data_IF_194576530838
#
_entry.id   IF_194576530838
#
_cell.length_a   1.000
_cell.length_b   1.000
_cell.length_c   1.000
_cell.angle_alpha   90.00
_cell.angle_beta   90.00
_cell.angle_gamma   90.00
#
_symmetry.space_group_name_H-M   'P 1'
#
loop_
_entity.id
_entity.type
_entity.pdbx_description
1 polymer ?
#
# COMPACT_ATOMS: atom_id res chain seq x y z
N UNK A 1 4.27 27.48 -9.15
CA UNK A 1 5.19 25.56 -9.41
C UNK A 1 4.60 25.07 -10.19
N UNK A 2 5.88 24.48 -11.22
CA UNK A 2 6.05 23.60 -12.33
C UNK A 2 5.61 22.21 -11.65
N UNK A 3 5.69 21.32 -12.58
CA UNK A 3 5.04 19.75 -12.33
C UNK A 3 6.46 18.89 -11.81
N UNK A 4 7.16 19.67 -12.20
CA UNK A 4 8.47 18.70 -11.76
C UNK A 4 9.32 18.83 -10.71
N UNK A 5 9.03 20.87 -10.19
CA UNK A 5 9.53 21.53 -9.49
C UNK A 5 9.41 20.73 -7.53
N UNK A 6 10.15 20.08 -7.01
CA UNK A 6 10.15 20.11 -5.93
C UNK A 6 9.80 20.63 -4.77
N UNK A 7 9.00 20.40 -3.60
CA UNK A 7 8.43 20.91 -2.66
C UNK A 7 8.75 20.58 -1.25
N UNK A 8 8.99 20.76 -0.03
CA UNK A 8 8.95 20.04 0.98
C UNK A 8 7.53 19.85 1.60
N UNK A 9 7.11 18.44 1.70
CA UNK A 9 6.30 18.50 3.06
C UNK A 9 6.45 18.85 4.02
N UNK A 10 5.47 20.10 4.60
CA UNK A 10 5.49 20.42 5.82
C UNK A 10 4.92 19.32 6.97
N UNK A 11 5.40 19.49 7.91
CA UNK A 11 5.00 18.93 9.48
C UNK A 11 5.16 17.27 8.86
N UNK A 12 6.45 16.88 8.91
CA UNK A 12 7.05 15.66 8.94
C UNK A 12 8.11 15.60 9.87
N UNK A 13 8.14 14.03 10.71
CA UNK A 13 9.18 14.00 11.06
C UNK A 13 10.66 13.72 10.29
N UNK A 14 10.47 13.46 9.19
CA UNK A 14 12.07 13.47 8.04
C UNK A 14 11.62 15.00 6.65
N UNK A 15 12.51 15.42 6.73
CA UNK A 15 12.96 16.28 5.35
C UNK A 15 12.05 15.48 4.17
N UNK A 16 10.88 15.68 3.98
CA UNK A 16 10.34 14.89 2.61
C UNK A 16 10.16 15.85 1.44
N UNK A 17 10.56 15.28 0.22
CA UNK A 17 10.86 16.23 -0.83
C UNK A 17 9.70 15.74 -1.89
N UNK A 18 8.64 16.14 -2.76
CA UNK A 18 8.22 15.97 -4.04
C UNK A 18 8.28 16.61 -4.66
N UNK A 19 8.10 16.06 -5.79
CA UNK A 19 7.52 16.50 -7.34
C UNK A 19 5.69 16.77 -6.78
N UNK A 20 5.12 17.51 -7.88
CA UNK A 20 3.58 17.47 -8.17
C UNK A 20 3.25 15.67 -8.68
N UNK A 21 4.00 15.75 -9.75
CA UNK A 21 3.63 14.68 -10.68
C UNK A 21 3.95 12.98 -9.31
N UNK A 22 4.58 13.31 -8.28
CA UNK A 22 4.43 12.11 -7.49
C UNK A 22 3.46 12.13 -6.22
N UNK A 23 2.97 13.00 -6.17
CA UNK A 23 1.41 13.36 -5.57
C UNK A 23 0.44 11.95 -5.85
N UNK A 24 -0.16 11.69 -4.70
CA UNK A 24 -1.13 10.66 -5.28
C UNK A 24 -2.30 11.51 -5.95
N UNK A 25 -3.49 10.81 -6.52
CA UNK A 25 -4.17 11.44 -7.54
C UNK A 25 -5.40 11.99 -7.10
N UNK A 26 -5.99 11.50 -6.10
CA UNK A 26 -6.15 12.26 -4.86
C UNK A 26 -6.25 13.77 -4.48
N UNK A 27 -5.23 13.84 -4.00
CA UNK A 27 -4.39 15.08 -3.37
C UNK A 27 -4.07 16.36 -4.95
N UNK A 28 -3.67 16.00 -6.24
CA UNK A 28 -3.56 16.66 -7.10
C UNK A 28 -4.83 17.43 -7.27
N UNK A 29 -4.62 18.72 -7.69
CA UNK A 29 -5.67 19.42 -7.82
C UNK A 29 -6.48 19.99 -8.97
N UNK A 30 -5.42 18.87 -10.11
CA UNK A 30 -6.36 18.28 -11.38
C UNK A 30 -7.18 16.66 -11.48
N UNK A 31 -7.63 16.63 -9.80
CA UNK A 31 -8.53 15.07 -10.05
C UNK A 31 -9.21 15.02 -10.30
N UNK A 32 -10.04 14.20 -10.76
CA UNK A 32 -11.59 13.92 -10.82
C UNK A 32 -12.66 14.16 -9.98
N UNK A 33 -13.37 15.52 -9.83
CA UNK A 33 -14.42 15.84 -8.87
C UNK A 33 -14.92 14.69 -8.24
N UNK A 34 -15.22 13.50 -8.71
CA UNK A 34 -15.45 12.22 -7.65
C UNK A 34 -13.94 12.13 -6.47
N UNK A 35 -13.01 12.26 -6.80
CA UNK A 35 -12.65 12.07 -5.79
C UNK A 35 -12.17 12.77 -5.06
N UNK A 36 -12.53 14.15 -5.24
CA UNK A 36 -12.19 15.43 -3.97
C UNK A 36 -13.64 15.31 -3.43
N UNK A 37 -14.66 15.17 -3.64
CA UNK A 37 -15.71 14.81 -2.93
C UNK A 37 -15.51 13.89 -1.73
N UNK A 38 -15.11 12.68 -2.35
CA UNK A 38 -14.60 11.11 -1.45
C UNK A 38 -13.56 12.23 -0.69
N UNK A 39 -12.62 13.12 -0.99
CA UNK A 39 -12.09 13.60 -0.08
C UNK A 39 -12.40 14.25 1.29
N UNK A 40 -13.37 15.19 0.98
CA UNK A 40 -14.08 16.22 1.81
C UNK A 40 -14.86 15.07 2.99
N UNK A 41 -15.29 14.21 2.46
CA UNK A 41 -16.00 13.19 3.22
C UNK A 41 -15.42 12.18 4.38
N UNK A 42 -14.18 12.01 3.62
CA UNK A 42 -13.14 10.96 4.91
C UNK A 42 -12.86 12.20 5.30
N UNK A 43 -12.37 13.81 5.02
CA UNK A 43 -12.23 14.45 6.28
C UNK A 43 -12.85 15.00 7.48
N UNK A 44 -14.51 15.35 6.98
CA UNK A 44 -15.29 15.53 7.92
C UNK A 44 -15.60 14.14 9.31
N UNK A 45 -15.51 13.04 8.49
CA UNK A 45 -15.47 11.72 8.99
C UNK A 45 -14.72 11.83 10.21
N UNK A 46 -12.88 11.68 10.04
CA UNK A 46 -12.03 12.04 10.29
C UNK A 46 -11.65 13.18 11.33
N UNK A 47 -12.91 14.01 11.48
CA UNK A 47 -13.26 15.05 12.59
C UNK A 47 -14.07 14.63 13.70
N UNK A 48 -14.88 13.51 13.44
CA UNK A 48 -15.96 13.51 14.66
C UNK A 48 -15.49 11.68 15.02
N UNK A 49 -14.63 11.00 14.50
CA UNK A 49 -13.60 9.76 15.13
C UNK A 49 -13.40 9.72 16.71
N UNK A 50 -13.64 8.80 17.20
CA UNK A 50 -13.01 8.67 18.87
C UNK A 50 -11.40 9.04 18.52
N UNK A 51 -11.22 7.77 17.66
CA UNK A 51 -9.49 7.59 17.40
C UNK A 51 -9.22 6.68 16.22
N UNK A 52 -7.77 6.53 15.43
CA UNK A 52 -7.85 5.67 14.26
C UNK A 52 -7.34 4.46 15.09
N UNK A 53 -7.74 3.58 14.42
CA UNK A 53 -6.81 1.88 14.56
C UNK A 53 -6.08 1.83 12.82
N UNK A 54 -4.22 1.32 12.71
CA UNK A 54 -3.79 1.41 11.76
C UNK A 54 -3.24 0.03 11.92
N UNK A 55 -3.46 -0.39 10.69
CA UNK A 55 -2.93 -1.59 9.91
C UNK A 55 -1.16 -1.65 10.35
N UNK A 56 -0.50 -1.26 11.20
CA UNK A 56 1.11 -0.85 11.23
C UNK A 56 1.50 -1.04 12.64
N UNK A 57 2.83 -0.94 12.82
CA UNK A 57 3.32 -1.25 14.43
C UNK A 57 4.69 -0.36 14.96
N UNK A 58 4.62 0.10 16.03
CA UNK A 58 5.52 1.23 16.17
C UNK A 58 6.50 0.92 15.58
N UNK A 59 7.34 -0.23 15.84
CA UNK A 59 8.89 -0.22 15.74
C UNK A 59 8.85 -0.34 14.49
N UNK A 60 7.94 -0.62 13.46
CA UNK A 60 7.96 0.07 11.62
C UNK A 60 8.27 1.40 11.29
N UNK A 61 7.65 2.71 12.33
CA UNK A 61 7.66 3.73 11.48
C UNK A 61 7.56 4.61 12.99
N UNK A 62 8.55 4.59 13.56
CA UNK A 62 8.01 5.00 15.40
C UNK A 62 7.76 6.53 15.57
N UNK A 63 9.01 7.21 15.28
CA UNK A 63 8.61 8.48 14.62
C UNK A 63 7.27 9.10 14.01
N UNK A 64 6.53 8.71 13.13
CA UNK A 64 5.71 8.83 12.32
C UNK A 64 4.44 8.82 13.64
N UNK A 65 4.65 7.43 14.17
CA UNK A 65 3.18 7.14 14.80
C UNK A 65 3.06 7.96 16.06
N UNK A 66 4.65 8.45 16.61
CA UNK A 66 4.38 8.86 18.13
C UNK A 66 3.67 10.76 17.56
N UNK A 67 4.21 11.10 16.30
CA UNK A 67 3.66 12.48 15.79
C UNK A 67 2.09 12.34 15.58
N UNK A 68 1.75 11.42 14.88
CA UNK A 68 0.35 11.15 14.64
C UNK A 68 -0.31 10.84 15.60
N UNK A 69 -0.04 10.47 16.88
CA UNK A 69 -0.37 10.27 18.57
C UNK A 69 -0.75 11.72 19.04
N UNK A 70 0.39 12.33 18.52
CA UNK A 70 -0.02 14.09 19.09
C UNK A 70 -0.79 14.19 18.49
N UNK A 71 -0.82 14.84 17.29
CA UNK A 71 -1.78 15.50 16.30
C UNK A 71 -3.38 14.68 16.91
N UNK A 72 -3.61 13.48 17.25
CA UNK A 72 -4.78 12.80 17.53
C UNK A 72 -4.92 12.57 18.59
N UNK A 73 -4.02 13.38 19.67
CA UNK A 73 -4.75 13.13 21.32
C UNK A 73 -4.20 11.90 21.80
N UNK A 74 -3.48 11.11 21.76
CA UNK A 74 -3.08 9.84 22.05
C UNK A 74 -4.40 8.48 21.74
N UNK A 75 -5.16 8.80 20.82
CA UNK A 75 -6.25 8.34 20.58
C UNK A 75 -5.79 7.41 19.60
N UNK A 76 -5.01 6.34 18.83
CA UNK A 76 -4.09 6.12 17.86
C UNK A 76 -3.53 4.91 18.10
N UNK A 77 -4.67 3.72 17.91
CA UNK A 77 -3.71 2.10 17.90
C UNK A 77 -3.33 1.69 16.97
N UNK A 78 -1.93 1.06 16.67
CA UNK A 78 -1.66 0.20 15.61
C UNK A 78 -1.47 -0.92 15.90
N UNK A 79 -2.50 -1.89 15.50
CA UNK A 79 -2.75 -3.28 15.38
C UNK A 79 -1.91 -4.13 14.55
N UNK A 80 -1.08 -3.68 13.25
CA UNK A 80 -0.53 -4.57 12.45
C UNK A 80 0.72 -5.55 13.28
N UNK A 81 0.87 -6.49 12.11
CA UNK A 81 0.37 -6.60 10.76
C UNK A 81 -0.60 -7.96 10.97
N UNK A 82 -2.04 -6.94 10.75
CA UNK A 82 -3.01 -7.91 10.85
C UNK A 82 -3.01 -9.05 9.32
N UNK A 83 -2.14 -9.32 8.62
CA UNK A 83 -1.75 -10.26 7.69
C UNK A 83 -1.51 -11.20 8.18
N UNK A 84 -0.65 -11.56 9.34
CA UNK A 84 0.08 -12.07 10.21
C UNK A 84 -0.88 -13.02 11.08
N UNK A 85 -2.01 -12.70 11.34
CA UNK A 85 -2.49 -13.45 12.40
C UNK A 85 -4.05 -13.84 11.79
N UNK A 86 -4.07 -13.72 10.48
CA UNK A 86 -4.77 -14.26 9.83
C UNK A 86 -4.60 -15.90 9.37
N UNK A 87 -4.41 -17.03 10.22
CA UNK A 87 -4.15 -18.33 10.00
C UNK A 87 -5.48 -19.31 9.26
N UNK A 88 -5.99 -19.36 9.81
CA UNK A 88 -7.11 -19.82 9.26
C UNK A 88 -7.66 -20.00 7.80
N UNK A 89 -8.11 -21.18 6.74
CA UNK A 89 -8.28 -21.52 5.56
C UNK A 89 -9.15 -20.24 5.14
N UNK A 90 -10.20 -20.11 5.92
CA UNK A 90 -11.84 -19.40 5.24
C UNK A 90 -11.46 -18.35 5.98
N UNK A 91 -10.98 -17.89 6.35
CA UNK A 91 -10.72 -16.09 6.42
C UNK A 91 -9.68 -15.48 5.53
N UNK A 92 -8.70 -16.30 4.82
CA UNK A 92 -8.06 -16.14 3.09
C UNK A 92 -8.87 -16.89 2.18
N UNK A 93 -9.66 -17.47 2.30
CA UNK A 93 -10.55 -17.59 0.90
C UNK A 93 -11.92 -17.02 0.33
N UNK A 94 -12.52 -15.90 1.65
CA UNK A 94 -13.46 -14.76 1.37
C UNK A 94 -12.58 -14.00 0.34
N UNK A 95 -11.61 -13.48 0.48
CA UNK A 95 -11.18 -12.26 -0.07
C UNK A 95 -10.17 -12.60 -1.62
N UNK A 96 -10.31 -14.18 -2.14
CA UNK A 96 -9.87 -14.73 -3.78
C UNK A 96 -11.13 -14.45 -4.64
N UNK A 97 -10.35 -13.85 -5.76
CA UNK A 97 -11.41 -14.76 -6.72
C UNK A 97 -10.31 -15.82 -7.08
N UNK A 98 -10.74 -17.33 -7.67
CA UNK A 98 -10.68 -18.46 -7.86
C UNK A 98 -9.26 -18.46 -8.50
N UNK A 99 -7.93 -18.65 -8.18
CA UNK A 99 -6.62 -18.67 -8.76
C UNK A 99 -6.83 -19.64 -10.25
N UNK A 100 -5.95 -19.04 -10.72
CA UNK A 100 -6.07 -19.65 -12.51
C UNK A 100 -5.00 -21.05 -12.16
N UNK A 101 -3.92 -21.63 -10.81
CA UNK A 101 -3.69 -22.64 -10.82
C UNK A 101 -3.66 -23.10 -9.49
N UNK A 102 -3.86 -24.12 -9.05
CA UNK A 102 -4.27 -24.51 -7.67
C UNK A 102 -2.74 -24.40 -7.04
N UNK A 103 -3.41 -24.48 -5.32
CA UNK A 103 -2.08 -23.83 -4.36
C UNK A 103 -1.53 -25.09 -4.09
N UNK A 104 -1.65 -26.28 -4.17
CA UNK A 104 -0.86 -27.43 -3.97
C UNK A 104 0.19 -27.23 -5.02
N UNK A 105 -0.30 -27.27 -6.28
CA UNK A 105 0.63 -27.16 -7.57
C UNK A 105 1.47 -26.24 -7.14
N UNK A 106 1.56 -24.83 -6.70
CA UNK A 106 1.88 -23.60 -6.87
C UNK A 106 3.17 -24.11 -6.34
N UNK A 107 2.50 -24.59 -4.47
CA UNK A 107 3.44 -25.07 -2.90
C UNK A 107 4.60 -26.40 -3.52
N UNK A 108 3.80 -27.34 -4.32
CA UNK A 108 4.83 -28.13 -5.00
C UNK A 108 6.00 -27.72 -5.39
N UNK A 109 5.90 -27.04 -6.54
CA UNK A 109 6.86 -26.46 -7.33
C UNK A 109 7.93 -25.63 -6.91
N UNK A 110 7.40 -24.79 -5.69
CA UNK A 110 8.06 -24.24 -4.58
C UNK A 110 9.17 -24.64 -4.31
N UNK A 111 8.76 -25.63 -3.31
CA UNK A 111 9.83 -26.64 -2.26
C UNK A 111 10.63 -27.58 -2.79
N UNK A 112 10.30 -27.68 -4.58
CA UNK A 112 11.32 -28.15 -5.54
C UNK A 112 12.35 -27.14 -5.68
N UNK A 113 12.25 -25.88 -5.47
CA UNK A 113 13.39 -24.66 -5.40
C UNK A 113 14.45 -24.58 -4.22
N UNK A 114 15.50 -24.46 -4.56
CA UNK A 114 16.83 -23.92 -3.87
C UNK A 114 16.07 -22.85 -3.18
N UNK A 115 17.20 -22.44 -1.65
CA UNK A 115 16.16 -21.63 -1.13
C UNK A 115 17.05 -20.45 -1.55
N UNK A 116 15.88 -19.58 -1.49
CA UNK A 116 16.49 -17.70 -1.86
C UNK A 116 16.79 -17.73 -3.77
N UNK A 117 16.17 -18.64 -4.68
CA UNK A 117 16.56 -19.25 -5.89
C UNK A 117 14.92 -18.43 -6.87
N UNK A 118 13.87 -18.18 -6.10
CA UNK A 118 12.71 -17.37 -6.18
C UNK A 118 12.26 -16.19 -5.96
N UNK A 119 11.95 -15.38 -7.14
CA UNK A 119 11.39 -13.93 -7.17
C UNK A 119 10.12 -14.11 -7.42
N UNK A 120 9.75 -13.68 -6.07
CA UNK A 120 7.90 -13.49 -6.30
C UNK A 120 7.77 -12.07 -6.52
N UNK A 121 7.17 -11.91 -7.92
CA UNK A 121 6.59 -10.85 -8.43
C UNK A 121 4.77 -10.65 -8.21
N UNK A 122 4.36 -9.34 -7.85
CA UNK A 122 3.01 -8.97 -7.28
C UNK A 122 2.93 -7.52 -7.71
N UNK A 123 1.78 -7.00 -8.49
CA UNK A 123 1.45 -5.57 -8.47
C UNK A 123 0.10 -5.80 -7.90
N UNK A 124 -0.03 -6.20 -6.82
CA UNK A 124 -1.74 -6.03 -5.96
C UNK A 124 -2.78 -6.61 -7.04
N UNK A 125 -3.86 -6.71 -6.43
CA UNK A 125 -5.31 -6.94 -6.90
C UNK A 125 -5.25 -6.49 -8.23
N UNK A 126 -5.22 -4.93 -8.10
CA UNK A 126 -5.48 -4.19 -9.48
C UNK A 126 -4.56 -3.93 -10.51
N UNK A 127 -4.00 -4.58 -10.75
CA UNK A 127 -3.27 -4.40 -12.00
C UNK A 127 -3.49 -3.52 -13.31
N UNK A 128 -2.75 -2.09 -12.99
CA UNK A 128 -2.86 -0.86 -13.79
C UNK A 128 -1.75 -1.09 -14.42
N UNK A 129 -1.20 -2.57 -15.43
CA UNK A 129 -0.18 -2.44 -16.78
C UNK A 129 -0.94 -2.28 -17.91
N UNK A 130 -0.17 -1.70 -18.97
CA UNK A 130 -0.38 -1.82 -20.30
C UNK A 130 0.29 -3.30 -20.64
N UNK A 131 -0.11 -4.03 -21.78
CA UNK A 131 0.52 -5.36 -22.37
C UNK A 131 1.73 -4.96 -22.84
N UNK A 132 2.09 -3.57 -23.07
CA UNK A 132 3.69 -3.82 -23.40
C UNK A 132 4.17 -3.53 -22.11
N UNK A 133 3.72 -2.97 -21.32
CA UNK A 133 4.40 -2.91 -19.76
C UNK A 133 4.81 -4.45 -19.37
N UNK A 134 4.03 -5.28 -19.51
CA UNK A 134 3.49 -6.74 -19.14
C UNK A 134 4.64 -7.17 -20.09
N UNK A 135 4.98 -7.02 -21.35
CA UNK A 135 5.69 -7.51 -22.59
C UNK A 135 6.99 -7.21 -21.43
N UNK A 136 7.58 -6.04 -21.50
CA UNK A 136 8.73 -6.10 -20.92
C UNK A 136 9.21 -6.37 -19.83
N UNK A 137 8.26 -6.07 -18.64
CA UNK A 137 8.54 -7.04 -17.67
C UNK A 137 8.63 -8.96 -17.57
N UNK A 138 8.23 -9.56 -18.30
CA UNK A 138 8.11 -10.78 -18.94
C UNK A 138 9.80 -10.90 -19.39
N UNK A 139 10.45 -9.94 -20.44
CA UNK A 139 11.35 -10.22 -20.56
C UNK A 139 12.60 -9.95 -19.70
N UNK A 140 12.56 -8.89 -18.66
CA UNK A 140 13.11 -8.80 -18.08
C UNK A 140 13.24 -9.49 -16.75
N UNK A 141 12.61 -10.59 -16.81
CA UNK A 141 12.56 -11.62 -15.92
C UNK A 141 13.22 -12.66 -16.40
N UNK A 142 13.03 -13.29 -17.76
CA UNK A 142 13.57 -14.16 -18.84
C UNK A 142 14.97 -14.21 -18.89
N UNK A 143 15.38 -12.95 -18.67
CA UNK A 143 16.55 -12.28 -18.92
C UNK A 143 17.77 -12.31 -17.99
N UNK A 144 16.88 -12.77 -16.65
CA UNK A 144 17.68 -12.75 -14.96
C UNK A 144 17.98 -14.26 -14.65
#
# INVERSE_FOLDING_TARGET
MSESEPFKIPDLPDKIQLTKSQLPTSINPGSLLDVQDFQVKIQAAEAEVYGVVINSFKELEPRYVDRYRKEKGDKVWCIGLLSLCNKDHLDKAQRENKAAIDKNQCLKWLNEQEPGSVVYACLGSIGRLSPLQLIEISLGLESS
#
